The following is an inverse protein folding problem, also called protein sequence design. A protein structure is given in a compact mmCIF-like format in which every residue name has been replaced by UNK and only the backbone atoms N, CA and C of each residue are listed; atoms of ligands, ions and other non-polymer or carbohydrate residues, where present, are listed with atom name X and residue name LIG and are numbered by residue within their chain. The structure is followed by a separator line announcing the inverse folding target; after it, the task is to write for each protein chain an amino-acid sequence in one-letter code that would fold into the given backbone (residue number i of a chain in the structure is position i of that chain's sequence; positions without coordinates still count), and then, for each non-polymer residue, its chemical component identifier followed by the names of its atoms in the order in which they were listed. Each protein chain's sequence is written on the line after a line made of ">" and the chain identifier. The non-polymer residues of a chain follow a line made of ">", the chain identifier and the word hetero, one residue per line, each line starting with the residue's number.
data_IF_358945702853
#
_entry.id   IF_358945702853
#
_cell.length_a   1.000
_cell.length_b   1.000
_cell.length_c   1.000
_cell.angle_alpha   90.00
_cell.angle_beta   90.00
_cell.angle_gamma   90.00
#
_symmetry.space_group_name_H-M   'P 1'
#
loop_
_entity.id
_entity.type
_entity.pdbx_description
1 polymer ?
#
# COMPACT_ATOMS: atom_id res chain seq x y z
N UNK A 1 -10.44 20.18 -32.34
CA UNK A 1 -11.90 20.84 -31.83
C UNK A 1 -11.78 21.91 -30.89
N UNK A 2 -12.83 22.40 -31.74
CA UNK A 2 -13.00 24.03 -31.66
C UNK A 2 -13.79 24.17 -30.41
N UNK A 3 -14.21 23.15 -29.38
CA UNK A 3 -14.82 23.58 -28.46
C UNK A 3 -13.75 22.85 -27.32
N UNK A 4 -13.72 23.57 -25.80
CA UNK A 4 -13.09 22.83 -24.62
C UNK A 4 -13.55 21.66 -24.17
N UNK A 5 -12.85 20.56 -23.28
CA UNK A 5 -13.43 19.75 -22.91
C UNK A 5 -13.65 20.09 -20.95
N UNK A 6 -14.88 20.14 -20.84
CA UNK A 6 -15.43 20.14 -19.34
C UNK A 6 -14.71 19.66 -18.29
N UNK A 7 -14.19 19.82 -17.64
CA UNK A 7 -13.28 19.18 -16.26
C UNK A 7 -13.73 19.50 -15.28
N UNK A 8 -13.53 18.46 -14.51
CA UNK A 8 -13.61 18.65 -12.67
C UNK A 8 -12.55 18.96 -11.97
N UNK A 9 -11.90 19.67 -11.77
CA UNK A 9 -10.62 20.13 -10.59
C UNK A 9 -10.70 19.40 -9.18
N UNK A 10 -10.49 18.40 -8.85
CA UNK A 10 -10.86 18.39 -7.20
C UNK A 10 -9.47 18.85 -6.51
N UNK A 11 -8.80 20.24 -7.19
CA UNK A 11 -7.57 21.00 -6.65
C UNK A 11 -7.02 22.01 -7.15
N UNK A 12 -6.74 23.07 -6.94
CA UNK A 12 -6.12 23.90 -7.61
C UNK A 12 -4.96 23.76 -8.03
N UNK A 13 -4.33 23.91 -9.38
CA UNK A 13 -3.49 23.66 -10.53
C UNK A 13 -2.07 24.86 -9.52
N UNK A 14 -1.37 24.47 -9.46
CA UNK A 14 -0.12 25.12 -9.22
C UNK A 14 1.31 25.15 -9.44
N UNK A 15 1.69 26.17 -10.34
CA UNK A 15 2.64 25.98 -11.34
C UNK A 15 2.77 25.72 -12.86
N UNK A 16 3.92 25.36 -13.72
CA UNK A 16 3.99 25.02 -14.70
C UNK A 16 3.91 23.66 -15.45
N UNK A 17 2.18 23.74 -16.09
CA UNK A 17 1.50 22.52 -16.50
C UNK A 17 2.85 22.02 -17.63
N UNK A 18 2.74 20.39 -17.33
CA UNK A 18 4.21 19.82 -18.30
C UNK A 18 3.47 18.75 -19.32
N UNK A 19 2.52 17.88 -18.71
CA UNK A 19 2.01 16.96 -19.31
C UNK A 19 0.48 17.20 -19.17
N UNK A 20 -0.56 16.56 -19.55
CA UNK A 20 -1.99 15.95 -19.45
C UNK A 20 -2.37 14.65 -20.43
N UNK A 21 -2.34 13.73 -19.28
CA UNK A 21 -2.91 12.44 -19.97
C UNK A 21 -3.91 12.55 -19.67
N UNK A 22 -5.43 11.45 -20.03
CA UNK A 22 -6.72 11.44 -20.75
C UNK A 22 -6.79 9.71 -20.38
N UNK A 23 -7.18 9.53 -19.15
CA UNK A 23 -7.54 7.96 -19.56
C UNK A 23 -8.92 7.85 -19.25
N UNK A 24 -9.05 6.92 -19.60
CA UNK A 24 -10.80 6.07 -19.62
C UNK A 24 -10.78 4.69 -19.01
N UNK A 25 -11.48 4.28 -17.29
CA UNK A 25 -11.54 3.04 -16.92
C UNK A 25 -12.87 2.45 -17.58
N UNK A 26 -12.72 0.75 -16.99
CA UNK A 26 -13.46 -0.06 -17.58
C UNK A 26 -14.79 0.49 -17.34
N UNK A 27 -15.25 1.40 -16.55
CA UNK A 27 -16.57 1.78 -16.05
C UNK A 27 -17.12 3.09 -17.18
N UNK A 28 -15.98 2.99 -17.74
CA UNK A 28 -16.40 4.37 -19.20
C UNK A 28 -16.51 5.85 -18.47
N UNK A 29 -15.80 5.82 -17.32
CA UNK A 29 -15.48 7.01 -16.88
C UNK A 29 -13.79 7.71 -17.14
N UNK A 30 -14.07 8.75 -17.61
CA UNK A 30 -12.83 9.97 -18.29
C UNK A 30 -12.23 10.56 -16.93
N UNK A 31 -10.55 10.58 -16.85
CA UNK A 31 -9.93 11.10 -16.07
C UNK A 31 -9.04 11.56 -16.55
N UNK A 32 -8.34 12.92 -16.16
CA UNK A 32 -7.19 13.71 -16.07
C UNK A 32 -6.04 13.78 -15.28
N UNK A 33 -4.90 13.08 -15.77
CA UNK A 33 -3.42 13.19 -15.28
C UNK A 33 -2.93 14.32 -15.32
N UNK A 34 -2.64 15.44 -14.40
CA UNK A 34 -1.95 16.78 -15.27
C UNK A 34 -0.57 16.70 -14.44
N UNK A 35 0.67 16.83 -15.10
CA UNK A 35 2.11 16.77 -14.50
C UNK A 35 1.97 18.28 -14.43
N UNK A 36 2.56 18.46 -13.32
CA UNK A 36 3.04 20.21 -13.15
C UNK A 36 4.62 20.17 -12.33
N UNK A 37 5.18 21.64 -12.65
CA UNK A 37 6.56 21.45 -12.09
C UNK A 37 6.25 22.73 -11.13
N UNK A 38 6.16 22.59 -9.67
CA UNK A 38 6.34 23.37 -8.85
C UNK A 38 7.86 24.19 -8.37
N UNK A 39 7.90 24.99 -8.11
CA UNK A 39 9.29 25.70 -7.78
C UNK A 39 9.64 25.28 -6.31
N UNK A 40 8.52 24.82 -6.06
CA UNK A 40 8.56 24.34 -4.04
C UNK A 40 9.57 22.77 -3.83
N UNK A 41 10.59 22.93 -2.84
CA UNK A 41 10.76 21.91 -2.80
C UNK A 41 9.70 21.53 -1.28
N UNK A 42 10.20 19.94 -1.37
CA UNK A 42 9.27 19.15 0.06
C UNK A 42 10.38 20.26 0.95
N UNK A 43 9.54 19.85 1.76
CA UNK A 43 10.17 20.19 4.12
C UNK A 43 11.32 19.12 4.09
N UNK A 44 12.47 19.90 4.69
CA UNK A 44 13.34 18.59 4.90
C UNK A 44 12.57 18.77 6.13
N UNK A 45 12.49 17.00 6.60
CA UNK A 45 12.61 16.40 8.10
C UNK A 45 13.36 16.67 8.46
N UNK A 46 12.98 16.97 9.91
CA UNK A 46 13.49 17.08 11.15
C UNK A 46 14.52 15.89 11.80
N UNK A 47 15.66 16.04 12.55
CA UNK A 47 16.51 15.42 13.16
C UNK A 47 15.40 14.07 13.90
N UNK A 48 15.88 13.02 13.65
CA UNK A 48 15.42 11.75 14.66
C UNK A 48 15.47 11.89 16.25
N UNK A 49 14.19 12.34 16.73
CA UNK A 49 14.21 11.97 18.21
C UNK A 49 13.02 11.04 18.97
N UNK A 50 13.64 9.88 19.45
CA UNK A 50 12.78 9.19 20.06
C UNK A 50 11.13 9.03 20.69
N UNK A 51 11.33 10.61 21.23
CA UNK A 51 9.82 10.85 21.96
C UNK A 51 8.76 11.04 20.64
N UNK A 52 9.44 11.96 19.63
CA UNK A 52 8.35 12.58 18.43
C UNK A 52 8.51 11.02 17.12
N UNK A 53 9.13 9.71 17.65
CA UNK A 53 8.63 8.59 16.46
C UNK A 53 7.59 7.67 16.85
N UNK A 54 6.58 7.41 15.63
CA UNK A 54 6.46 6.14 15.92
C UNK A 54 6.59 4.91 15.12
N UNK A 55 6.58 3.37 15.48
CA UNK A 55 6.79 2.24 15.04
C UNK A 55 4.84 1.99 14.38
N UNK A 56 5.14 1.15 13.36
CA UNK A 56 3.62 0.98 12.93
C UNK A 56 3.43 -0.66 12.38
N UNK A 57 3.14 -1.22 13.18
CA UNK A 57 3.31 -2.56 12.69
C UNK A 57 1.85 -2.86 11.53
N UNK A 58 1.63 -3.49 10.34
CA UNK A 58 0.37 -3.68 9.71
C UNK A 58 0.44 -5.00 9.66
N UNK A 59 -0.58 -5.39 9.22
CA UNK A 59 -1.73 -6.20 9.65
C UNK A 59 -3.16 -6.34 9.03
N UNK A 60 -3.60 -8.40 9.16
CA UNK A 60 -4.79 -8.21 8.17
C UNK A 60 -5.69 -7.96 8.83
N UNK A 61 -5.67 -8.22 10.57
CA UNK A 61 -6.72 -8.10 11.42
C UNK A 61 -7.45 -6.49 11.81
N UNK A 62 -5.94 -5.65 12.25
CA UNK A 62 -5.82 -4.61 12.08
C UNK A 62 -4.63 -4.15 11.00
N UNK A 63 -5.22 -2.87 10.02
CA UNK A 63 -4.73 -2.21 9.25
C UNK A 63 -3.04 -1.77 9.99
N UNK A 64 -3.34 -0.99 10.74
CA UNK A 64 -2.29 -0.69 11.37
C UNK A 64 -2.64 -0.70 13.01
N UNK A 65 -1.41 -0.83 14.17
CA UNK A 65 -0.96 -0.38 15.31
C UNK A 65 0.21 0.12 15.42
N UNK A 66 -0.01 0.89 16.58
CA UNK A 66 1.19 2.54 16.30
C UNK A 66 1.91 1.83 18.04
N UNK A 67 3.11 2.16 17.89
CA UNK A 67 3.29 1.83 19.19
C UNK A 67 2.74 2.64 20.33
N UNK A 68 2.06 3.09 20.09
CA UNK A 68 1.95 4.14 21.08
C UNK A 68 -0.01 3.66 21.78
N UNK A 69 0.00 2.23 20.97
CA UNK A 69 -1.07 1.02 21.67
C UNK A 69 -2.41 1.21 20.45
N UNK A 70 -2.60 2.36 19.64
CA UNK A 70 -4.05 2.98 18.69
C UNK A 70 -3.72 2.06 17.67
N UNK A 71 -4.84 1.39 17.72
CA UNK A 71 -4.93 0.67 16.56
C UNK A 71 -6.18 0.99 15.60
N UNK A 72 -5.85 0.44 14.65
CA UNK A 72 -6.41 1.03 13.19
C UNK A 72 -7.60 -0.49 12.37
N UNK A 73 -8.38 -0.87 13.26
CA UNK A 73 -9.28 -2.19 12.57
C UNK A 73 -9.48 -2.14 10.98
N UNK A 74 -9.08 -3.10 10.27
CA UNK A 74 -9.35 -3.57 9.31
C UNK A 74 -10.84 -3.48 9.01
N UNK A 75 -11.67 -2.81 7.57
CA UNK A 75 -12.93 -2.92 7.56
C UNK A 75 -13.51 -3.90 7.02
N UNK A 76 -14.64 -4.55 7.68
CA UNK A 76 -15.69 -5.45 7.42
C UNK A 76 -16.67 -4.55 5.96
N UNK A 77 -16.51 -3.50 5.89
CA UNK A 77 -17.28 -2.71 5.02
C UNK A 77 -17.44 -3.24 3.77
N UNK A 78 -16.26 -3.66 3.33
CA UNK A 78 -16.15 -4.77 2.07
C UNK A 78 -16.70 -5.63 1.50
N UNK A 79 -17.25 -6.45 2.63
CA UNK A 79 -17.56 -7.96 2.32
C UNK A 79 -18.81 -7.78 1.70
N UNK A 80 -20.02 -6.27 2.30
CA UNK A 80 -21.54 -6.59 0.95
C UNK A 80 -20.83 -6.05 -0.30
N UNK A 81 -19.84 -5.46 -0.29
CA UNK A 81 -19.63 -5.12 -1.51
C UNK A 81 -19.07 -6.15 -2.77
N UNK A 82 -17.89 -7.18 -2.37
CA UNK A 82 -17.45 -8.06 -2.48
C UNK A 82 -18.32 -9.02 -3.11
N UNK A 83 -19.72 -9.61 -2.21
CA UNK A 83 -20.61 -10.25 -1.99
C UNK A 83 -21.11 -9.86 -3.52
N UNK A 84 -21.74 -8.31 -3.46
CA UNK A 84 -22.38 -7.82 -4.68
C UNK A 84 -21.56 -8.06 -5.66
N UNK A 85 -20.43 -7.90 -6.00
CA UNK A 85 -19.56 -8.17 -6.97
C UNK A 85 -19.56 -9.78 -7.92
N UNK A 86 -19.16 -10.42 -6.51
CA UNK A 86 -19.24 -12.02 -7.08
C UNK A 86 -20.57 -12.44 -7.72
N UNK A 87 -21.67 -11.90 -7.41
CA UNK A 87 -23.13 -12.10 -8.37
C UNK A 87 -23.08 -11.17 -9.25
N UNK A 88 -22.78 -10.12 -9.71
CA UNK A 88 -22.38 -9.70 -10.78
C UNK A 88 -21.30 -10.41 -11.71
N UNK A 89 -20.01 -10.81 -11.23
CA UNK A 89 -19.84 -11.96 -12.38
C UNK A 89 -20.12 -12.76 -12.52
N UNK A 90 -20.92 -13.23 -11.46
CA UNK A 90 -21.73 -14.81 -12.62
C UNK A 90 -22.76 -14.16 -12.92
N UNK A 91 -23.62 -13.60 -13.55
CA UNK A 91 -24.36 -12.87 -14.46
C UNK A 91 -23.48 -12.55 -15.42
N UNK A 92 -22.31 -11.45 -15.36
CA UNK A 92 -21.35 -11.79 -17.06
C UNK A 92 -20.85 -13.19 -17.55
N UNK A 93 -20.66 -13.97 -16.49
CA UNK A 93 -19.64 -14.91 -17.12
C UNK A 93 -21.16 -16.29 -17.94
N UNK A 94 -22.54 -16.15 -17.76
CA UNK A 94 -23.77 -16.52 -18.14
C UNK A 94 -23.67 -15.40 -19.54
N UNK A 95 -23.41 -14.99 -19.93
CA UNK A 95 -23.57 -13.68 -21.06
C UNK A 95 -22.81 -14.07 -22.15
N UNK A 96 -23.51 -14.13 -23.24
CA UNK A 96 -22.52 -14.57 -24.66
C UNK A 96 -21.88 -12.66 -24.80
N UNK A 97 -20.32 -13.56 -24.74
CA UNK A 97 -18.88 -12.28 -25.23
C UNK A 97 -19.45 -11.25 -26.48
N UNK A 98 -19.44 -10.39 -25.96
CA UNK A 98 -19.63 -9.19 -27.80
C UNK A 98 -21.03 -8.70 -27.26
N UNK A 99 -21.80 -9.40 -26.85
CA UNK A 99 -23.45 -9.51 -27.30
C UNK A 99 -23.26 -8.13 -26.39
N UNK A 100 -24.62 -7.29 -26.97
CA UNK A 100 -25.52 -6.05 -25.99
C UNK A 100 -25.54 -6.47 -24.56
N UNK A 101 -25.92 -7.62 -23.78
CA UNK A 101 -26.32 -7.68 -22.73
C UNK A 101 -25.28 -7.80 -21.50
N UNK A 102 -23.99 -8.23 -21.93
CA UNK A 102 -22.67 -8.85 -22.13
C UNK A 102 -21.83 -7.26 -21.58
N UNK A 103 -22.33 -6.44 -22.35
CA UNK A 103 -21.55 -5.08 -22.56
C UNK A 103 -22.36 -4.21 -21.28
N UNK A 104 -23.63 -4.42 -21.46
CA UNK A 104 -24.45 -4.32 -20.04
C UNK A 104 -23.56 -4.84 -18.85
N UNK A 105 -23.04 -5.76 -18.51
CA UNK A 105 -23.31 -6.45 -17.54
C UNK A 105 -21.30 -6.30 -17.28
N UNK A 106 -20.83 -6.43 -18.29
CA UNK A 106 -19.56 -5.90 -17.77
C UNK A 106 -19.09 -4.09 -17.44
N UNK A 107 -19.71 -3.17 -17.59
CA UNK A 107 -19.74 -2.31 -16.99
C UNK A 107 -20.69 -2.24 -15.65
N UNK A 108 -21.43 -3.44 -15.07
CA UNK A 108 -21.80 -3.15 -13.79
C UNK A 108 -20.67 -3.81 -12.89
N UNK A 109 -19.88 -4.64 -13.70
CA UNK A 109 -18.65 -5.58 -13.01
C UNK A 109 -17.47 -4.48 -12.19
N UNK A 110 -17.56 -3.85 -13.71
CA UNK A 110 -16.22 -2.72 -13.93
C UNK A 110 -16.75 -1.48 -12.81
N UNK A 111 -17.97 -1.01 -12.51
CA UNK A 111 -18.80 -0.18 -11.43
C UNK A 111 -18.28 -0.65 -10.19
N UNK A 112 -18.68 -1.89 -9.96
CA UNK A 112 -18.35 -2.34 -8.52
C UNK A 112 -17.63 -2.14 -8.69
N UNK A 113 -15.93 -3.38 -9.13
CA UNK A 113 -14.76 -2.78 -8.74
C UNK A 113 -13.92 -1.56 -8.43
N UNK A 114 -14.66 -0.35 -9.32
CA UNK A 114 -14.27 1.31 -8.92
C UNK A 114 -14.80 1.51 -7.39
N UNK A 115 -15.95 0.65 -7.12
CA UNK A 115 -16.46 0.94 -5.82
C UNK A 115 -15.76 0.59 -4.59
N UNK A 116 -15.17 -0.71 -4.76
CA UNK A 116 -14.71 -1.17 -3.82
C UNK A 116 -13.00 -0.81 -3.97
N UNK A 117 -12.48 -0.09 -4.75
CA UNK A 117 -11.06 0.33 -4.97
C UNK A 117 -11.85 1.65 -4.01
N UNK A 118 -12.34 2.29 -4.30
CA UNK A 118 -13.02 3.94 -3.55
C UNK A 118 -13.08 3.37 -2.47
N UNK A 119 -14.13 2.62 -1.83
CA UNK A 119 -13.98 2.40 -0.77
C UNK A 119 -12.59 2.14 0.39
N UNK A 120 -11.90 1.43 -0.31
CA UNK A 120 -10.18 0.79 0.18
C UNK A 120 -9.68 2.20 0.33
N UNK A 121 -9.66 3.29 -0.65
CA UNK A 121 -8.82 4.48 -0.82
C UNK A 121 -8.99 5.38 0.09
N UNK A 122 -10.60 5.41 0.03
CA UNK A 122 -10.84 6.30 1.56
C UNK A 122 -10.58 5.89 2.72
N UNK A 123 -10.55 4.44 2.97
CA UNK A 123 -10.29 3.78 4.19
C UNK A 123 -8.44 4.27 4.96
N UNK A 124 -7.68 3.66 3.80
CA UNK A 124 -6.59 3.97 4.11
C UNK A 124 -6.45 5.74 4.14
N UNK A 125 -6.87 6.58 3.49
CA UNK A 125 -6.86 7.73 3.28
C UNK A 125 -6.55 8.89 5.00
N UNK A 126 -8.12 8.28 5.48
CA UNK A 126 -8.24 8.28 6.49
C UNK A 126 -7.65 7.83 7.60
N UNK A 127 -6.88 6.93 7.55
CA UNK A 127 -5.82 6.37 8.80
C UNK A 127 -4.66 6.80 8.30
N UNK A 128 -4.40 6.92 7.15
CA UNK A 128 -3.00 7.69 6.97
C UNK A 128 -3.27 9.78 7.34
N UNK A 129 -4.52 10.11 7.43
CA UNK A 129 -4.63 11.29 7.91
C UNK A 129 -4.84 11.56 9.54
N UNK A 130 -5.33 10.29 10.06
CA UNK A 130 -5.26 10.22 11.44
C UNK A 130 -4.05 9.97 12.36
N UNK A 131 -3.19 9.61 11.49
CA UNK A 131 -1.90 8.65 11.97
C UNK A 131 -0.99 10.58 11.48
N UNK A 132 -0.77 11.27 10.37
CA UNK A 132 -0.36 12.50 10.44
C UNK A 132 -0.73 13.21 11.30
N UNK A 133 -1.82 13.59 11.25
CA UNK A 133 -2.43 14.88 12.55
C UNK A 133 -1.89 14.47 14.04
N UNK A 134 -1.25 12.79 14.24
CA UNK A 134 -0.42 12.76 15.58
C UNK A 134 0.45 13.83 15.56
N UNK A 135 1.01 14.32 14.79
CA UNK A 135 2.20 15.19 14.69
C UNK A 135 3.88 14.42 15.06
N UNK A 136 3.91 13.22 14.99
CA UNK A 136 4.54 12.30 14.49
C UNK A 136 5.84 13.14 13.92
N UNK A 137 7.13 13.13 14.52
CA UNK A 137 8.48 13.75 13.11
C UNK A 137 9.23 12.54 12.52
N UNK A 138 8.66 11.18 13.13
CA UNK A 138 9.81 10.20 12.35
C UNK A 138 8.70 8.56 12.80
N UNK A 139 8.21 8.08 11.30
CA UNK A 139 7.41 6.87 10.63
C UNK A 139 8.38 5.88 10.49
N UNK A 140 8.41 4.68 11.20
CA UNK A 140 9.06 3.47 10.73
C UNK A 140 8.07 2.37 10.67
N UNK A 141 8.05 1.92 9.59
CA UNK A 141 7.46 0.74 9.04
C UNK A 141 8.33 -0.31 9.00
N UNK A 142 7.67 -1.39 8.67
CA UNK A 142 8.52 -2.81 8.38
C UNK A 142 8.32 -2.70 6.62
N UNK A 143 9.02 -3.14 5.82
CA UNK A 143 9.35 -3.29 4.62
C UNK A 143 8.86 -4.81 4.45
N UNK A 144 7.60 -4.75 4.38
CA UNK A 144 6.48 -5.98 3.80
C UNK A 144 6.84 -5.98 2.35
N UNK A 145 7.01 -7.12 1.92
CA UNK A 145 7.22 -7.80 0.60
C UNK A 145 5.65 -8.31 0.28
N UNK A 146 4.34 -7.73 -0.35
CA UNK A 146 3.54 -8.50 -0.50
C UNK A 146 3.65 -9.62 -1.56
N UNK A 147 3.74 -9.40 -2.63
CA UNK A 147 4.36 -10.31 -4.00
C UNK A 147 5.11 -11.22 -3.54
N UNK A 148 5.93 -11.16 -2.55
CA UNK A 148 7.55 -12.01 -2.47
C UNK A 148 7.24 -12.82 -1.52
N UNK A 149 6.82 -12.26 -0.40
CA UNK A 149 7.08 -12.83 0.93
C UNK A 149 5.38 -13.58 1.59
N UNK A 150 4.34 -12.59 1.35
CA UNK A 150 3.41 -12.80 1.95
C UNK A 150 2.28 -13.48 1.35
N UNK A 151 2.19 -13.23 -0.27
CA UNK A 151 1.37 -14.36 -1.03
C UNK A 151 2.22 -15.55 -1.40
N UNK A 152 2.23 -16.67 -0.89
CA UNK A 152 2.68 -18.16 -1.28
C UNK A 152 2.09 -18.52 -2.63
N UNK A 153 2.72 -18.29 -3.38
CA UNK A 153 2.88 -18.59 -4.91
C UNK A 153 1.79 -20.36 -5.27
N UNK A 154 1.43 -20.25 -6.47
CA UNK A 154 0.50 -21.34 -7.22
C UNK A 154 1.74 -22.55 -7.61
N UNK A 155 2.77 -21.97 -7.47
CA UNK A 155 3.71 -23.50 -7.96
C UNK A 155 3.53 -25.13 -7.48
N UNK A 156 2.71 -25.20 -6.51
CA UNK A 156 2.82 -26.84 -5.92
C UNK A 156 1.15 -26.66 -5.43
N UNK A 157 0.65 -27.92 -6.94
CA UNK A 157 -0.74 -28.70 -6.71
C UNK A 157 -1.85 -28.31 -5.56
N UNK A 158 -3.15 -28.62 -5.71
CA UNK A 158 -4.21 -28.63 -4.76
C UNK A 158 -3.82 -27.63 -4.17
N UNK A 159 -5.42 -26.54 -4.95
CA UNK A 159 -5.75 -25.18 -4.18
C UNK A 159 -6.24 -25.22 -3.03
N UNK A 160 -5.41 -25.37 -1.99
CA UNK A 160 -5.52 -24.89 -0.35
C UNK A 160 -6.48 -24.02 -0.42
N UNK A 161 -8.22 -24.03 -0.09
CA UNK A 161 -9.03 -23.12 0.45
C UNK A 161 -8.50 -21.84 1.41
N UNK A 162 -7.61 -22.42 2.54
CA UNK A 162 -7.02 -21.89 3.37
C UNK A 162 -5.89 -20.44 3.02
N UNK A 163 -5.05 -20.92 1.92
CA UNK A 163 -3.98 -20.56 1.60
C UNK A 163 -4.76 -19.13 0.32
N UNK A 164 -5.81 -19.75 -0.23
CA UNK A 164 -6.70 -18.66 -0.87
C UNK A 164 -7.32 -17.54 -0.14
N UNK A 165 -7.95 -18.46 0.78
CA UNK A 165 -9.00 -16.92 1.89
C UNK A 165 -7.68 -16.27 2.72
N UNK A 166 -6.43 -16.77 3.15
CA UNK A 166 -5.05 -16.13 3.98
C UNK A 166 -4.63 -14.63 2.23
N UNK A 167 -4.76 -14.91 1.25
CA UNK A 167 -3.90 -14.15 0.75
C UNK A 167 -4.84 -13.05 -0.05
N UNK A 168 -6.42 -13.51 -0.10
CA UNK A 168 -7.53 -12.57 0.06
C UNK A 168 -7.22 -11.61 0.97
N UNK A 169 -7.32 -12.21 2.46
CA UNK A 169 -7.79 -11.04 3.17
C UNK A 169 -5.87 -10.31 2.88
N UNK A 170 -5.01 -10.16 3.04
CA UNK A 170 -3.91 -9.95 2.60
C UNK A 170 -4.33 -8.85 1.88
N UNK A 171 -4.38 -8.63 0.71
CA UNK A 171 -4.54 -8.42 -0.47
C UNK A 171 -5.78 -7.08 -0.12
N UNK A 172 -7.08 -7.53 0.60
CA UNK A 172 -8.40 -6.79 0.74
C UNK A 172 -7.47 -6.16 2.03
N UNK A 173 -6.77 -6.35 2.86
CA UNK A 173 -5.80 -5.27 3.85
C UNK A 173 -4.86 -4.02 3.07
N UNK A 174 -5.06 -4.47 2.01
CA UNK A 174 -4.22 -2.95 1.42
C UNK A 174 -2.94 -2.49 2.04
N UNK A 175 -2.31 -3.26 2.37
CA UNK A 175 -1.37 -3.20 3.46
C UNK A 175 -0.16 -1.97 2.45
N UNK A 176 -0.08 -2.83 1.40
CA UNK A 176 1.02 -2.11 0.42
C UNK A 176 0.57 -0.67 0.14
N UNK A 177 -0.46 -0.45 0.20
CA UNK A 177 -1.22 1.26 -0.54
C UNK A 177 -0.83 2.10 0.68
N UNK A 178 -1.11 1.22 1.97
CA UNK A 178 -1.32 2.25 3.02
C UNK A 178 0.50 2.53 3.39
N UNK A 179 1.41 1.93 3.03
CA UNK A 179 3.12 2.23 3.38
C UNK A 179 3.29 3.18 1.93
N UNK A 180 2.24 3.03 0.80
CA UNK A 180 2.73 4.02 -0.53
C UNK A 180 2.19 5.20 0.00
N UNK A 181 1.23 5.23 0.40
CA UNK A 181 0.35 6.54 1.01
C UNK A 181 1.19 7.78 2.16
N UNK A 182 1.69 6.84 3.12
CA UNK A 182 2.13 6.91 4.08
C UNK A 182 3.85 7.59 3.47
N UNK A 183 4.43 6.80 3.25
CA UNK A 183 5.94 7.54 2.59
C UNK A 183 5.72 8.57 1.82
N UNK A 184 4.28 8.67 0.75
CA UNK A 184 4.16 10.13 -0.10
C UNK A 184 3.46 11.49 0.66
N UNK A 185 2.98 10.83 1.84
CA UNK A 185 2.70 12.24 2.67
C UNK A 185 3.53 12.34 3.82
N UNK A 186 4.26 11.46 4.62
CA UNK A 186 5.24 12.01 5.24
C UNK A 186 6.63 12.96 4.20
N UNK A 187 6.73 12.56 3.00
CA UNK A 187 7.33 12.96 1.91
C UNK A 187 6.56 14.92 1.94
N UNK A 188 5.53 14.70 1.71
CA UNK A 188 5.25 16.14 1.71
C UNK A 188 4.98 17.15 2.55
N UNK A 189 5.45 16.39 3.81
CA UNK A 189 5.06 16.91 5.34
C UNK A 189 6.50 17.32 6.04
N UNK A 190 7.48 16.73 5.25
CA UNK A 190 8.44 16.93 5.85
C UNK A 190 9.02 16.00 7.44
N UNK A 191 8.05 14.96 7.12
CA UNK A 191 8.16 13.84 7.98
C UNK A 191 9.61 12.49 8.14
N UNK A 192 10.17 12.42 8.70
CA UNK A 192 10.96 11.50 8.41
C UNK A 192 10.45 10.07 7.92
N UNK A 193 10.77 9.07 7.39
CA UNK A 193 10.07 7.81 7.08
C UNK A 193 10.74 6.57 6.64
N UNK A 194 11.15 6.14 7.93
CA UNK A 194 11.97 4.59 7.82
C UNK A 194 11.38 3.11 7.72
N UNK A 195 12.03 2.45 6.70
CA UNK A 195 11.83 1.44 7.29
C UNK A 195 12.83 0.24 7.71
N UNK A 196 12.43 -0.31 8.38
CA UNK A 196 13.28 -1.55 9.10
C UNK A 196 13.24 -2.36 7.59
N UNK A 197 14.58 -3.67 8.33
CA UNK A 197 14.78 -4.94 7.40
C UNK A 197 13.58 -5.90 7.28
N UNK A 198 13.52 -6.45 6.17
CA UNK A 198 12.79 -7.66 6.11
C UNK A 198 13.24 -8.70 7.34
N UNK A 199 12.23 -9.68 7.50
CA UNK A 199 12.72 -10.55 8.53
C UNK A 199 12.78 -10.77 9.62
N UNK A 200 13.05 -8.79 10.34
CA UNK A 200 12.83 -8.73 11.79
C UNK A 200 12.09 -9.48 12.72
N UNK A 201 12.54 -9.99 13.42
CA UNK A 201 11.15 -10.92 14.38
C UNK A 201 10.67 -10.18 15.61
N UNK A 202 9.85 -8.92 14.84
CA UNK A 202 9.26 -7.66 15.60
C UNK A 202 8.08 -8.49 16.86
N UNK A 203 7.49 -9.24 16.02
CA UNK A 203 6.27 -9.54 17.06
C UNK A 203 7.03 -10.76 18.46
N UNK A 204 8.77 -11.59 18.04
CA UNK A 204 8.59 -12.37 18.70
C UNK A 204 9.79 -11.93 20.00
N UNK A 205 10.21 -10.86 19.46
CA UNK A 205 11.68 -9.32 20.59
C UNK A 205 10.39 -9.22 21.46
N UNK A 206 10.84 -9.44 22.82
CA UNK A 206 10.52 -8.74 23.68
C UNK A 206 10.88 -7.39 23.86
N UNK A 207 10.67 -6.26 23.45
CA UNK A 207 10.74 -4.79 23.66
C UNK A 207 11.41 -4.32 24.96
N UNK A 208 11.04 -5.27 26.16
CA UNK A 208 11.55 -4.70 27.36
C UNK A 208 13.23 -5.28 27.48
N UNK A 209 13.44 -6.59 27.34
CA UNK A 209 14.43 -7.19 27.37
C UNK A 209 15.71 -7.61 26.51
N UNK A 210 15.02 -7.35 24.79
CA UNK A 210 15.55 -7.84 23.49
C UNK A 210 15.29 -9.59 23.52
N UNK A 211 15.00 -10.09 24.25
CA UNK A 211 15.25 -11.66 23.89
C UNK A 211 14.27 -11.81 23.19
N UNK A 212 14.25 -12.90 22.17
CA UNK A 212 13.74 -13.37 21.39
C UNK A 212 12.68 -15.17 21.59
N UNK A 213 11.56 -14.82 21.39
CA UNK A 213 10.68 -15.88 21.90
C UNK A 213 10.53 -16.66 20.73
N UNK A 214 10.86 -17.82 20.76
CA UNK A 214 10.87 -18.39 19.42
C UNK A 214 9.43 -19.42 19.60
N UNK A 215 9.10 -19.76 20.65
CA UNK A 215 7.54 -20.52 20.95
C UNK A 215 6.34 -20.10 21.03
N UNK A 216 6.41 -18.74 20.66
CA UNK A 216 5.11 -17.65 20.51
C UNK A 216 4.53 -18.20 19.44
N UNK A 217 3.25 -18.82 19.30
CA UNK A 217 2.23 -19.19 18.02
C UNK A 217 1.66 -17.86 17.67
N UNK A 218 1.26 -17.95 16.13
CA UNK A 218 0.42 -16.86 15.70
C UNK A 218 -0.73 -16.81 16.02
N UNK A 219 -1.19 -17.33 17.03
CA UNK A 219 -2.88 -17.69 17.34
C UNK A 219 -2.83 -16.37 18.60
N UNK A 220 -1.16 -16.60 19.52
CA UNK A 220 -1.43 -16.05 21.04
C UNK A 220 -1.39 -14.61 20.43
N UNK A 221 -2.16 -13.57 20.94
CA UNK A 221 -2.20 -12.10 20.65
C UNK A 221 -1.80 -11.35 22.42
N UNK A 222 -1.46 -12.11 23.10
CA UNK A 222 -0.93 -11.87 24.48
C UNK A 222 -0.05 -12.47 25.09
N UNK A 223 0.99 -12.39 25.95
CA UNK A 223 1.98 -13.27 25.88
C UNK A 223 3.10 -12.59 27.11
N UNK A 224 3.84 -13.73 27.56
CA UNK A 224 4.33 -12.91 29.29
C UNK A 224 5.55 -13.83 29.11
N UNK A 225 6.66 -12.48 29.17
CA UNK A 225 8.47 -12.98 28.43
C UNK A 225 8.81 -14.07 29.37
N UNK A 226 9.25 -14.83 29.12
CA UNK A 226 9.98 -15.97 29.69
C UNK A 226 11.26 -15.49 30.32
N UNK A 227 11.80 -14.35 30.04
CA UNK A 227 13.25 -13.77 30.61
C UNK A 227 12.57 -12.72 31.77
N UNK A 228 12.04 -11.53 31.10
CA UNK A 228 11.81 -10.31 31.98
C UNK A 228 10.14 -10.67 33.04
N UNK A 229 9.38 -11.42 32.53
CA UNK A 229 7.90 -12.10 33.17
C UNK A 229 6.97 -10.92 32.66
N UNK A 230 7.50 -9.48 31.34
CA UNK A 230 6.19 -8.91 31.11
C UNK A 230 5.67 -9.07 30.25
N UNK A 231 3.97 -8.97 30.34
CA UNK A 231 3.22 -9.03 29.97
C UNK A 231 2.76 -8.09 28.61
N UNK A 232 3.14 -8.47 27.56
CA UNK A 232 3.26 -7.97 25.99
C UNK A 232 1.71 -8.52 24.90
N UNK A 233 1.57 -7.04 24.53
CA UNK A 233 0.23 -7.46 23.18
C UNK A 233 0.99 -7.62 22.26
N UNK A 234 1.08 -8.75 21.64
CA UNK A 234 2.05 -9.11 20.62
C UNK A 234 1.89 -7.85 19.62
N UNK A 235 1.24 -7.30 19.35
CA UNK A 235 1.32 -6.80 17.82
C UNK A 235 1.78 -4.93 18.32
N UNK A 236 1.02 -4.74 19.29
CA UNK A 236 1.77 -3.04 20.01
C UNK A 236 3.35 -3.90 20.01
N UNK A 237 3.69 -4.77 21.36
CA UNK A 237 5.08 -5.12 20.83
C UNK A 237 5.92 -5.23 19.69
N UNK A 238 5.50 -5.73 18.83
CA UNK A 238 5.64 -5.63 17.13
C UNK A 238 6.27 -4.25 16.81
N UNK A 239 4.91 -3.10 17.06
CA UNK A 239 5.45 -2.05 16.92
C UNK A 239 6.14 -0.88 17.60
N UNK A 240 6.46 -1.41 18.70
CA UNK A 240 7.54 -0.42 19.62
C UNK A 240 9.10 -1.28 19.07
N UNK A 241 8.79 -2.18 18.80
CA UNK A 241 10.33 -3.33 18.35
C UNK A 241 10.20 -2.69 16.84
N UNK A 242 9.48 -2.06 15.87
CA UNK A 242 9.51 -1.49 14.40
C UNK A 242 10.17 -0.23 14.82
N UNK A 243 9.77 0.70 16.04
CA UNK A 243 9.89 2.09 16.42
C UNK A 243 11.84 2.05 16.68
N UNK A 244 12.11 1.40 17.85
CA UNK A 244 12.90 1.22 17.99
C UNK A 244 14.56 0.63 16.96
N UNK A 245 14.10 -0.04 16.62
CA UNK A 245 15.48 -0.70 15.22
C UNK A 245 15.01 0.40 14.43
N UNK A 246 14.16 0.88 13.62
CA UNK A 246 14.50 1.95 13.02
C UNK A 246 15.11 3.45 13.52
N UNK A 247 15.14 4.07 14.58
CA UNK A 247 15.70 5.43 15.51
C UNK A 247 17.13 4.54 15.36
N UNK A 248 17.32 3.31 16.02
CA UNK A 248 18.77 2.48 15.68
C UNK A 248 19.60 2.55 14.57
N UNK A 249 18.90 1.80 13.67
CA UNK A 249 19.76 1.85 12.07
C UNK A 249 19.76 3.30 12.24
N UNK A 250 19.02 4.08 11.81
CA UNK A 250 19.00 5.17 11.32
C UNK A 250 20.24 6.31 12.03
N UNK A 251 20.45 6.31 13.41
CA UNK A 251 21.54 6.62 14.10
C UNK A 251 23.08 5.82 13.49
N UNK A 252 23.23 5.03 12.75
CA UNK A 252 23.96 4.02 12.93
C UNK A 252 24.18 3.92 11.24
N UNK A 253 23.63 4.98 10.47
CA UNK A 253 23.73 5.50 9.09
C UNK A 253 23.35 3.93 8.01
N UNK A 254 22.82 3.66 8.42
CA UNK A 254 22.68 1.86 7.69
C UNK A 254 21.14 1.89 7.05
N UNK A 255 19.88 3.10 7.26
CA UNK A 255 18.78 3.22 6.72
C UNK A 255 18.94 4.81 5.64
N UNK A 256 19.29 4.29 4.62
CA UNK A 256 19.59 5.58 3.69
C UNK A 256 18.09 5.83 3.52
N UNK A 257 17.40 7.02 3.69
CA UNK A 257 16.51 7.26 2.21
C UNK A 257 16.24 6.91 1.36
N UNK A 258 15.50 6.14 0.67
CA UNK A 258 15.21 5.84 -1.16
C UNK A 258 14.78 7.39 -1.26
N UNK A 259 15.87 8.11 -1.78
CA UNK A 259 15.05 9.35 -2.55
C UNK A 259 15.78 8.70 -3.78
N UNK A 260 15.35 7.51 -4.36
CA UNK A 260 15.72 7.11 -6.06
C UNK A 260 14.47 7.83 -6.84
N UNK A 261 14.63 8.86 -7.59
CA UNK A 261 13.58 9.84 -8.84
C UNK A 261 13.26 8.78 -9.57
N UNK A 262 12.20 8.57 -10.13
CA UNK A 262 11.47 7.92 -11.25
C UNK A 262 12.25 7.83 -12.27
N UNK A 263 13.30 9.15 -12.61
CA UNK A 263 13.96 8.77 -14.06
C UNK A 263 14.21 7.59 -14.68
N UNK A 264 14.55 6.14 -13.86
CA UNK A 264 15.47 5.60 -14.19
C UNK A 264 14.48 4.57 -15.02
N UNK A 265 13.34 4.51 -14.99
CA UNK A 265 11.89 3.69 -15.95
C UNK A 265 11.56 3.81 -17.06
N UNK A 266 11.96 5.00 -17.78
CA UNK A 266 11.75 5.32 -18.99
C UNK A 266 12.31 5.14 -20.27
N UNK A 267 13.66 4.65 -19.58
CA UNK A 267 14.49 4.32 -21.18
C UNK A 267 14.82 3.06 -21.49
N UNK A 268 14.61 1.80 -20.76
CA UNK A 268 14.47 0.37 -21.16
C UNK A 268 12.93 0.04 -21.66
N UNK A 269 11.66 1.19 -21.72
CA UNK A 269 10.70 1.03 -23.06
C UNK A 269 10.95 1.89 -24.22
N UNK A 270 11.79 2.47 -24.38
CA UNK A 270 12.53 3.11 -25.88
C UNK A 270 12.92 2.14 -26.24
N UNK A 271 13.99 1.17 -25.75
CA UNK A 271 14.66 0.54 -26.56
C UNK A 271 14.41 -1.00 -27.20
N UNK A 272 13.09 -1.19 -26.38
CA UNK A 272 12.40 -2.69 -27.07
C UNK A 272 11.11 -2.41 -27.85
N UNK A 273 11.17 -1.01 -28.31
CA UNK A 273 10.25 -0.62 -29.89
C UNK A 273 11.07 -0.23 -30.90
N UNK A 274 12.39 0.09 -31.02
CA UNK A 274 12.86 -0.02 -32.47
C UNK A 274 13.29 -1.35 -32.68
N UNK A 275 13.35 -2.97 -32.47
CA UNK A 275 13.74 -3.76 -32.71
C UNK A 275 12.74 -4.28 -33.60
N UNK A 276 11.19 -4.06 -33.33
CA UNK A 276 10.55 -4.52 -34.21
C UNK A 276 9.85 -4.54 -35.60
N UNK A 277 10.06 -2.86 -35.83
CA UNK A 277 9.61 -2.30 -37.54
C UNK A 277 10.70 -2.24 -38.20
N UNK A 278 12.18 -2.88 -38.22
CA UNK A 278 12.82 -3.14 -39.53
C UNK A 278 12.66 -4.57 -40.36
N UNK A 279 12.26 -5.28 -40.03
CA UNK A 279 11.99 -7.01 -40.42
C UNK A 279 10.58 -7.60 -41.00
N UNK A 280 9.74 -6.33 -41.12
CA UNK A 280 8.61 -6.26 -42.20
C UNK A 280 8.58 -5.68 -43.58
N UNK A 281 9.09 -5.29 -43.93
CA UNK A 281 9.57 -4.37 -45.11
C UNK A 281 10.87 -4.89 -46.12
N UNK A 282 10.93 -6.28 -45.87
CA UNK A 282 11.47 -7.23 -47.07
C UNK A 282 11.59 -8.20 -47.65
N UNK A 283 10.78 -8.30 -48.00
CA UNK A 283 9.70 -9.72 -48.81
C UNK A 283 8.46 -8.97 -49.13
N UNK A 284 8.08 -8.52 -50.91
CA UNK A 284 7.67 -8.71 -51.72
C UNK A 284 8.33 -7.67 -52.76
#
# INVERSE_FOLDING_TARGET
>A
MKEGIKCIFSRKIEGKIKTCTISRNPAGEYYVSINVETESSYPEPPAIKPETAVGIDAGVKNLAILSDGKKFPASDKFRKSERHLAHLQRILSRRTKGGKNWEKARVKVARAHNRILNQRNDLINNVVADIIKKGYETICVENLSIKDGMLQDKKHGKHNKQKRSRNKLIVDAAMGMLRIKLQQKCKSKGINFIKIERYFPSSKTCHCCGKIFKGLQLSQRSWVCPSCCAKLDRDVNAAINIKNIGISNSSLGRCTPEVKSVEHRKQKRRNAKSSDVSDVMKQK
#
